data_IF_053131125862
#
_entry.id   IF_053131125862
#
_cell.length_a   1.000
_cell.length_b   1.000
_cell.length_c   1.000
_cell.angle_alpha   90.00
_cell.angle_beta   90.00
_cell.angle_gamma   90.00
#
_symmetry.space_group_name_H-M   'P 1'
#
loop_
_entity.id
_entity.type
_entity.pdbx_description
1 polymer ?
#
# COMPACT_ATOMS: atom_id res chain seq x y z
N UNK A 1 -5.14 -10.89 23.59
CA UNK A 1 -5.52 -9.93 25.18
C UNK A 1 -5.75 -11.03 25.98
N UNK A 2 -5.18 -11.07 27.36
CA UNK A 2 -5.82 -11.64 28.51
C UNK A 2 -7.12 -11.11 29.14
N UNK A 3 -8.06 -11.54 28.78
CA UNK A 3 -9.52 -10.73 29.19
C UNK A 3 -10.38 -11.34 30.47
N UNK A 4 -9.58 -12.31 30.97
CA UNK A 4 -10.02 -13.30 32.07
C UNK A 4 -8.99 -14.03 33.09
N UNK A 5 -9.25 -14.18 34.27
CA UNK A 5 -8.06 -14.54 35.20
C UNK A 5 -8.03 -16.30 35.01
N UNK A 6 -9.06 -16.83 34.36
CA UNK A 6 -8.89 -18.13 33.88
C UNK A 6 -7.83 -18.76 33.19
N UNK A 7 -7.13 -18.34 32.23
CA UNK A 7 -6.00 -18.46 31.97
C UNK A 7 -4.86 -18.24 32.69
N UNK A 8 -4.56 -17.61 33.68
CA UNK A 8 -3.49 -17.59 35.05
C UNK A 8 -3.87 -18.62 35.77
N UNK A 9 -4.91 -18.91 36.08
CA UNK A 9 -5.60 -20.36 36.91
C UNK A 9 -4.92 -21.25 36.48
N UNK A 10 -5.67 -21.29 34.77
CA UNK A 10 -5.44 -23.02 34.11
C UNK A 10 -3.58 -22.98 34.25
N UNK A 11 -2.86 -21.92 33.91
CA UNK A 11 -1.43 -21.73 33.55
C UNK A 11 -0.59 -22.24 34.79
N UNK A 12 -0.81 -21.83 36.01
CA UNK A 12 -0.79 -21.61 37.63
C UNK A 12 -1.27 -23.85 38.02
N UNK A 13 -2.17 -24.02 37.47
CA UNK A 13 -2.69 -25.64 38.00
C UNK A 13 -1.60 -26.60 37.15
N UNK A 14 -1.17 -26.24 35.62
CA UNK A 14 -0.58 -26.90 34.69
C UNK A 14 1.27 -26.80 35.18
N UNK A 15 1.58 -25.55 35.88
CA UNK A 15 2.79 -25.26 36.66
C UNK A 15 3.86 -24.78 35.51
N UNK A 16 3.17 -23.98 34.43
CA UNK A 16 3.86 -23.54 33.01
C UNK A 16 4.11 -21.80 33.63
N UNK A 17 3.12 -21.48 34.46
CA UNK A 17 3.65 -19.94 34.75
C UNK A 17 4.96 -20.17 35.97
N UNK A 18 5.87 -19.38 35.59
CA UNK A 18 6.80 -18.89 36.55
C UNK A 18 6.37 -18.21 37.72
N UNK A 19 6.51 -18.76 39.04
CA UNK A 19 6.13 -17.82 40.14
C UNK A 19 6.84 -16.46 40.59
N UNK A 20 7.99 -16.23 39.77
CA UNK A 20 8.88 -14.95 39.44
C UNK A 20 7.95 -13.51 38.83
N UNK A 21 7.03 -14.37 38.08
CA UNK A 21 6.24 -13.58 37.13
C UNK A 21 7.21 -12.70 35.75
N UNK A 22 8.19 -13.73 35.19
CA UNK A 22 9.13 -13.35 34.46
C UNK A 22 9.10 -14.65 33.64
N UNK A 23 10.04 -14.76 32.47
CA UNK A 23 10.52 -15.59 31.57
C UNK A 23 11.89 -15.35 31.90
N UNK A 24 12.63 -16.14 32.78
CA UNK A 24 14.19 -16.49 32.77
C UNK A 24 14.53 -17.26 32.13
N UNK A 25 14.57 -17.03 30.52
CA UNK A 25 15.30 -17.90 29.04
C UNK A 25 16.95 -17.55 29.53
N UNK A 26 17.23 -18.97 29.56
CA UNK A 26 18.30 -19.50 29.57
C UNK A 26 18.99 -19.23 30.92
N UNK A 27 18.47 -18.81 31.96
CA UNK A 27 19.47 -18.49 33.30
C UNK A 27 18.82 -19.88 33.91
N UNK A 28 19.77 -20.05 34.81
CA UNK A 28 20.11 -21.74 36.02
C UNK A 28 18.57 -21.19 36.68
N UNK A 29 17.78 -20.28 36.82
CA UNK A 29 16.56 -20.60 37.74
C UNK A 29 15.18 -20.46 37.08
N UNK A 30 15.62 -21.02 35.41
CA UNK A 30 14.82 -21.31 34.55
C UNK A 30 13.39 -21.84 35.25
N UNK A 31 12.22 -21.61 35.27
CA UNK A 31 11.12 -22.00 36.39
C UNK A 31 9.48 -22.17 35.43
N UNK A 32 9.59 -21.72 34.36
CA UNK A 32 8.51 -21.44 33.98
C UNK A 32 8.03 -19.77 33.18
N UNK A 33 7.35 -19.81 32.53
CA UNK A 33 6.93 -18.16 32.02
C UNK A 33 6.04 -17.22 32.43
N UNK A 34 6.01 -16.23 32.15
CA UNK A 34 5.29 -15.25 32.58
C UNK A 34 4.63 -15.31 31.48
N UNK A 35 3.03 -14.62 31.16
CA UNK A 35 2.21 -14.12 30.31
C UNK A 35 2.42 -12.70 29.59
N UNK A 36 2.32 -12.39 28.19
CA UNK A 36 2.23 -11.00 28.60
C UNK A 36 1.04 -11.23 27.30
N UNK A 37 1.18 -9.44 26.85
CA UNK A 37 0.34 -9.68 26.05
C UNK A 37 0.46 -8.54 25.01
N UNK A 38 -0.44 -8.72 23.66
CA UNK A 38 0.38 -7.73 22.46
C UNK A 38 -0.54 -8.30 21.19
N UNK A 39 -0.22 -7.33 20.40
CA UNK A 39 -1.31 -7.67 18.85
C UNK A 39 0.32 -7.14 18.11
N UNK A 40 0.16 -8.02 16.79
CA UNK A 40 0.98 -7.37 16.09
C UNK A 40 0.74 -7.76 14.22
N UNK A 41 1.33 -7.33 13.41
CA UNK A 41 1.02 -7.58 12.24
C UNK A 41 2.14 -7.40 11.60
N UNK A 42 2.23 -7.90 9.85
CA UNK A 42 3.07 -8.44 8.75
C UNK A 42 2.82 -7.93 7.41
N UNK A 43 3.15 -7.17 6.64
CA UNK A 43 2.64 -6.96 5.41
C UNK A 43 3.55 -7.59 4.32
N UNK A 44 3.29 -8.62 3.65
CA UNK A 44 4.20 -9.41 3.06
C UNK A 44 3.92 -8.91 1.53
N UNK A 45 5.09 -8.44 0.70
CA UNK A 45 5.17 -8.49 -0.72
C UNK A 45 5.73 -8.88 -1.73
N UNK A 46 5.16 -9.70 -2.13
CA UNK A 46 6.33 -10.55 -3.72
C UNK A 46 6.34 -9.61 -4.87
N UNK A 47 8.03 -9.69 -4.95
CA UNK A 47 8.61 -8.91 -6.00
C UNK A 47 9.64 -7.91 -5.43
N UNK A 48 10.19 -7.11 -5.57
CA UNK A 48 11.39 -6.35 -5.88
C UNK A 48 10.84 -4.91 -4.92
N UNK A 49 10.67 -4.52 -4.10
CA UNK A 49 10.10 -3.41 -3.27
C UNK A 49 11.13 -2.65 -2.22
N UNK A 50 12.10 -2.22 -3.49
CA UNK A 50 13.37 -1.53 -2.63
C UNK A 50 13.07 0.18 -1.88
N UNK A 51 12.49 0.19 -1.86
CA UNK A 51 11.90 1.71 -1.34
C UNK A 51 11.35 1.78 -0.19
N UNK A 52 10.34 -0.07 -0.41
CA UNK A 52 9.67 -0.23 0.72
C UNK A 52 9.51 -0.91 2.01
N UNK A 53 10.76 -1.77 1.92
CA UNK A 53 11.18 -3.06 2.48
C UNK A 53 11.67 -2.67 3.58
N UNK A 54 11.42 -3.43 4.78
CA UNK A 54 11.77 -3.42 5.98
C UNK A 54 12.93 -4.67 6.15
N UNK A 55 12.40 -5.85 5.36
CA UNK A 55 13.31 -7.32 5.54
C UNK A 55 12.51 -8.22 4.60
N UNK A 56 14.01 -8.99 4.12
CA UNK A 56 13.38 -10.02 3.45
C UNK A 56 12.97 -11.44 4.10
N UNK A 57 12.07 -12.29 3.99
CA UNK A 57 11.90 -12.90 4.56
C UNK A 57 12.22 -14.31 3.48
N UNK A 58 13.91 -15.22 4.13
CA UNK A 58 14.15 -15.74 3.56
C UNK A 58 13.81 -17.17 3.14
N UNK A 59 13.63 -17.62 3.68
CA UNK A 59 12.12 -19.13 4.31
C UNK A 59 11.90 -19.42 5.63
N UNK A 60 11.12 -20.38 5.36
CA UNK A 60 10.23 -20.79 6.41
C UNK A 60 9.64 -21.89 6.87
N UNK A 61 9.58 -22.60 7.80
CA UNK A 61 8.84 -24.20 7.81
C UNK A 61 8.10 -24.30 8.77
N UNK A 62 7.50 -24.80 9.02
CA UNK A 62 5.92 -25.18 10.40
C UNK A 62 6.62 -26.84 9.96
N UNK A 63 6.72 -27.68 11.38
CA UNK A 63 6.79 -28.74 11.46
C UNK A 63 5.66 -29.41 12.62
N UNK A 64 5.97 -30.60 13.48
CA UNK A 64 5.12 -31.07 14.23
C UNK A 64 6.30 -32.22 15.07
N UNK A 65 6.17 -32.15 16.50
CA UNK A 65 6.83 -33.28 17.50
C UNK A 65 6.57 -34.51 16.62
N UNK A 66 5.66 -34.91 16.84
CA UNK A 66 5.39 -36.54 16.53
C UNK A 66 5.08 -37.03 18.35
N UNK A 67 5.50 -38.18 17.87
CA UNK A 67 5.23 -39.37 19.35
C UNK A 67 6.38 -38.47 19.73
N UNK A 68 5.78 -37.41 21.11
CA UNK A 68 7.00 -37.05 21.94
C UNK A 68 6.96 -38.21 23.74
N UNK A 69 7.01 -37.53 24.71
CA UNK A 69 7.70 -37.74 25.56
C UNK A 69 6.29 -37.86 26.88
N UNK A 70 5.32 -36.82 26.72
CA UNK A 70 4.31 -36.49 26.95
C UNK A 70 3.40 -35.49 25.54
N UNK A 71 2.13 -35.14 25.41
CA UNK A 71 1.58 -34.32 24.75
C UNK A 71 2.27 -32.82 24.90
N UNK A 72 2.51 -31.86 25.88
CA UNK A 72 3.17 -31.05 25.86
C UNK A 72 4.75 -30.87 26.49
N UNK A 73 5.67 -32.22 26.03
CA UNK A 73 7.32 -32.31 26.07
C UNK A 73 7.33 -31.58 24.81
N UNK A 74 8.46 -30.79 24.78
CA UNK A 74 9.06 -30.69 23.23
C UNK A 74 10.04 -31.67 22.76
N UNK A 75 10.13 -31.54 21.21
CA UNK A 75 10.76 -32.49 20.32
C UNK A 75 11.80 -31.89 20.19
N UNK A 76 13.24 -31.99 20.39
CA UNK A 76 14.46 -31.32 20.43
C UNK A 76 14.96 -31.91 18.48
N UNK A 77 14.89 -33.44 17.92
CA UNK A 77 14.86 -34.07 16.61
C UNK A 77 13.89 -33.24 15.76
N UNK A 78 12.79 -33.26 16.11
CA UNK A 78 11.84 -31.89 15.53
C UNK A 78 12.16 -30.77 15.36
N UNK A 79 12.04 -30.04 16.20
CA UNK A 79 12.87 -28.67 15.95
C UNK A 79 14.06 -28.06 15.24
N UNK A 80 15.08 -29.30 15.22
CA UNK A 80 16.14 -29.61 14.79
C UNK A 80 15.76 -29.44 12.85
N UNK A 81 14.89 -30.23 13.03
CA UNK A 81 14.81 -30.69 11.53
C UNK A 81 13.91 -29.73 10.69
N UNK A 82 12.94 -28.75 11.49
CA UNK A 82 11.92 -27.48 11.07
C UNK A 82 13.10 -25.97 10.95
N UNK A 83 13.91 -26.12 12.00
CA UNK A 83 15.18 -24.76 11.09
C UNK A 83 16.13 -24.95 10.31
N UNK A 84 16.49 -26.67 10.25
CA UNK A 84 17.10 -26.60 8.97
C UNK A 84 16.39 -26.92 7.76
N UNK A 85 14.99 -27.37 7.95
CA UNK A 85 14.51 -27.30 6.64
C UNK A 85 14.27 -25.76 5.82
N UNK A 86 14.12 -24.77 7.28
CA UNK A 86 13.76 -22.82 6.66
C UNK A 86 15.36 -22.82 6.28
N UNK A 87 16.67 -23.06 6.69
CA UNK A 87 17.76 -22.74 5.73
C UNK A 87 17.79 -23.77 4.67
N UNK A 88 17.42 -24.78 4.31
CA UNK A 88 17.49 -25.25 3.02
C UNK A 88 16.55 -24.29 1.87
N UNK A 89 15.41 -24.27 2.56
CA UNK A 89 14.32 -23.39 1.41
C UNK A 89 15.21 -21.99 1.30
N UNK A 90 15.39 -21.30 2.27
CA UNK A 90 16.30 -19.82 1.96
C UNK A 90 17.59 -20.42 1.09
N UNK A 91 18.37 -21.50 0.70
CA UNK A 91 19.28 -21.30 0.74
C UNK A 91 20.63 -20.92 1.51
N UNK A 92 20.43 -21.14 2.32
CA UNK A 92 21.22 -20.74 3.58
C UNK A 92 22.32 -21.78 4.05
N UNK A 93 23.62 -21.51 4.58
CA UNK A 93 24.08 -22.93 5.86
C UNK A 93 24.02 -21.48 7.04
N UNK A 94 24.37 -22.93 7.49
CA UNK A 94 24.52 -22.37 9.55
C UNK A 94 25.14 -21.43 9.63
N UNK A 95 26.19 -20.86 8.92
CA UNK A 95 27.36 -19.36 9.37
C UNK A 95 26.91 -18.42 8.98
N UNK A 96 25.85 -18.76 8.27
CA UNK A 96 25.29 -17.33 7.49
C UNK A 96 24.38 -16.68 8.26
N UNK A 97 24.09 -17.24 9.35
CA UNK A 97 22.77 -17.65 10.73
C UNK A 97 23.69 -16.74 11.93
N UNK A 98 23.76 -15.04 11.50
CA UNK A 98 24.15 -13.62 12.29
C UNK A 98 23.35 -14.05 14.17
N UNK A 99 22.31 -13.94 13.92
CA UNK A 99 21.14 -14.03 15.11
C UNK A 99 20.16 -15.04 15.68
N UNK A 100 20.01 -15.64 16.23
CA UNK A 100 18.53 -16.32 16.63
C UNK A 100 17.82 -15.69 17.82
N UNK A 101 16.98 -15.63 17.41
CA UNK A 101 15.13 -15.22 18.57
C UNK A 101 14.69 -16.88 18.63
N UNK A 102 15.01 -17.37 19.82
CA UNK A 102 14.72 -18.42 20.04
C UNK A 102 13.38 -18.14 20.60
N UNK A 103 12.65 -20.03 20.50
CA UNK A 103 11.18 -19.54 21.39
C UNK A 103 11.56 -19.14 23.00
N UNK A 104 12.28 -19.92 23.69
CA UNK A 104 12.89 -19.74 24.94
C UNK A 104 11.82 -18.99 25.89
N UNK A 105 10.92 -19.62 26.59
CA UNK A 105 10.25 -19.39 27.12
C UNK A 105 10.32 -19.72 28.95
N UNK A 106 11.77 -19.66 29.31
CA UNK A 106 12.40 -19.90 30.32
C UNK A 106 11.98 -20.71 31.64
N UNK A 107 11.89 -21.95 30.77
CA UNK A 107 11.92 -23.17 31.10
C UNK A 107 12.53 -24.36 31.14
N UNK A 108 12.83 -24.93 32.71
CA UNK A 108 13.93 -25.81 33.01
C UNK A 108 14.32 -26.81 32.27
N UNK A 109 13.05 -27.59 31.43
CA UNK A 109 13.11 -28.44 30.38
C UNK A 109 13.55 -27.97 28.93
N UNK A 110 12.16 -27.14 28.34
CA UNK A 110 12.84 -26.11 27.03
C UNK A 110 13.60 -25.82 26.71
N UNK A 111 14.39 -25.22 27.38
CA UNK A 111 14.97 -24.14 27.25
C UNK A 111 16.82 -24.87 26.40
N UNK A 112 16.98 -26.12 27.37
CA UNK A 112 18.14 -26.81 27.15
C UNK A 112 17.36 -27.99 25.98
N UNK A 113 16.56 -27.95 25.57
CA UNK A 113 16.09 -28.58 24.45
C UNK A 113 16.44 -27.94 23.14
N UNK A 114 15.74 -27.04 23.22
CA UNK A 114 16.19 -26.05 22.14
C UNK A 114 17.36 -25.51 22.19
N UNK A 115 18.39 -25.15 22.92
CA UNK A 115 19.21 -24.60 22.63
C UNK A 115 20.24 -26.07 21.91
N UNK A 116 19.87 -26.98 22.27
CA UNK A 116 20.36 -28.61 21.91
C UNK A 116 19.75 -28.94 20.21
N UNK A 117 18.57 -28.25 19.94
CA UNK A 117 18.28 -28.07 18.86
C UNK A 117 18.98 -27.34 17.69
N UNK A 118 19.16 -25.87 18.17
CA UNK A 118 20.04 -24.64 17.92
C UNK A 118 21.39 -25.09 17.35
N UNK A 119 21.89 -25.60 18.21
CA UNK A 119 23.82 -26.49 18.39
C UNK A 119 23.71 -27.12 16.96
N UNK A 120 22.73 -28.82 17.11
CA UNK A 120 22.65 -29.40 15.70
C UNK A 120 22.80 -28.98 14.81
N UNK A 121 22.35 -28.12 14.40
CA UNK A 121 21.72 -27.10 13.42
C UNK A 121 23.29 -26.70 13.19
N UNK A 122 23.70 -25.70 14.04
CA UNK A 122 24.86 -24.62 13.98
C UNK A 122 25.99 -24.84 13.42
N UNK A 123 26.35 -26.61 13.89
CA UNK A 123 27.85 -27.20 14.06
C UNK A 123 27.55 -28.18 12.94
N UNK A 124 27.43 -28.32 11.97
CA UNK A 124 26.83 -28.50 10.40
C UNK A 124 28.49 -28.18 9.86
N UNK A 125 28.11 -26.89 9.84
CA UNK A 125 29.41 -26.33 9.02
C UNK A 125 30.16 -25.06 10.43
N UNK A 126 31.75 -25.11 9.93
CA UNK A 126 32.55 -24.78 11.11
C UNK A 126 32.47 -23.02 10.52
N UNK A 127 32.14 -22.10 11.84
CA UNK A 127 31.67 -20.69 11.70
C UNK A 127 32.72 -19.74 12.31
N UNK A 128 33.07 -18.83 11.81
CA UNK A 128 34.06 -17.95 12.28
C UNK A 128 33.85 -16.79 13.32
N UNK A 129 32.66 -16.66 13.24
CA UNK A 129 31.83 -15.60 14.24
C UNK A 129 30.69 -16.50 14.67
N UNK A 130 30.86 -15.88 16.27
CA UNK A 130 29.72 -16.75 17.69
C UNK A 130 28.25 -16.21 16.59
N UNK A 131 27.61 -17.17 17.41
CA UNK A 131 25.85 -17.07 16.70
C UNK A 131 25.49 -16.29 18.19
N UNK A 132 24.62 -14.87 17.68
CA UNK A 132 23.97 -14.18 18.58
C UNK A 132 22.87 -15.14 19.06
N UNK A 133 22.38 -15.78 20.43
CA UNK A 133 21.28 -16.12 20.56
C UNK A 133 20.34 -15.15 21.70
N UNK A 134 18.78 -14.90 21.14
CA UNK A 134 18.63 -14.25 22.23
C UNK A 134 16.87 -14.51 22.32
N UNK A 135 16.11 -13.65 23.31
CA UNK A 135 14.65 -14.30 23.56
C UNK A 135 13.71 -12.86 24.08
N UNK A 136 12.94 -12.54 23.37
CA UNK A 136 12.30 -11.48 23.33
C UNK A 136 10.98 -11.60 24.67
N UNK A 137 11.19 -13.03 24.95
CA UNK A 137 10.08 -13.25 25.94
C UNK A 137 10.35 -13.08 27.21
N UNK A 138 11.78 -12.59 27.64
CA UNK A 138 12.13 -12.16 28.64
C UNK A 138 12.26 -10.60 29.05
N UNK A 139 11.78 -10.15 27.74
CA UNK A 139 11.44 -8.59 27.90
C UNK A 139 9.51 -8.08 27.81
N UNK A 140 8.99 -9.33 26.88
CA UNK A 140 7.70 -8.63 27.21
C UNK A 140 6.41 -9.54 27.43
N UNK A 141 7.10 -11.01 28.37
CA UNK A 141 6.66 -12.06 28.46
C UNK A 141 6.04 -12.65 27.44
N UNK A 142 5.42 -13.95 27.61
CA UNK A 142 5.14 -15.23 26.83
C UNK A 142 3.69 -14.70 26.01
N UNK A 143 3.97 -14.10 24.88
CA UNK A 143 2.15 -13.68 24.40
C UNK A 143 1.26 -14.03 23.37
N UNK A 144 1.64 -15.58 23.97
CA UNK A 144 0.71 -16.97 23.50
C UNK A 144 0.60 -17.06 21.51
N UNK A 145 -1.17 -16.37 21.02
CA UNK A 145 -0.93 -16.78 19.95
C UNK A 145 -0.08 -15.56 19.09
N UNK A 146 0.50 -14.76 19.83
CA UNK A 146 1.18 -13.01 19.10
C UNK A 146 2.56 -13.23 19.18
N UNK A 147 2.83 -14.29 20.20
CA UNK A 147 4.61 -14.54 20.42
C UNK A 147 5.53 -14.83 18.90
N UNK A 148 4.76 -15.36 18.08
CA UNK A 148 5.81 -15.25 17.44
C UNK A 148 5.66 -14.18 16.43
N UNK A 149 4.71 -13.40 15.91
CA UNK A 149 4.43 -11.97 15.46
C UNK A 149 5.28 -11.24 16.17
N UNK A 150 5.51 -11.08 17.24
CA UNK A 150 6.38 -9.88 17.98
C UNK A 150 7.72 -10.37 17.87
N UNK A 151 8.21 -11.68 17.87
CA UNK A 151 9.50 -12.44 18.01
C UNK A 151 9.53 -11.75 16.27
N UNK A 152 8.80 -12.04 15.60
CA UNK A 152 9.19 -11.91 13.83
C UNK A 152 9.53 -10.00 13.75
N UNK A 153 8.62 -8.98 14.10
CA UNK A 153 8.68 -7.85 14.17
C UNK A 153 10.46 -7.60 14.85
N UNK A 154 10.69 -8.08 16.44
CA UNK A 154 12.07 -7.74 16.99
C UNK A 154 12.95 -8.51 15.88
N UNK A 155 12.77 -9.47 15.09
CA UNK A 155 13.97 -9.72 13.60
C UNK A 155 14.31 -8.82 13.27
N UNK A 156 13.10 -7.96 12.25
CA UNK A 156 12.91 -7.22 11.44
C UNK A 156 13.79 -5.73 11.93
N UNK A 157 13.19 -5.48 12.84
CA UNK A 157 14.00 -4.54 13.95
C UNK A 157 16.16 -4.75 13.90
N UNK A 158 16.12 -5.70 14.63
CA UNK A 158 17.09 -6.40 14.56
C UNK A 158 18.43 -6.48 13.56
N UNK A 159 17.60 -6.68 12.43
CA UNK A 159 18.28 -6.89 10.68
C UNK A 159 19.16 -5.61 10.74
N UNK A 160 17.46 -4.69 10.52
CA UNK A 160 17.58 -3.01 10.13
C UNK A 160 18.67 -2.52 10.71
N UNK A 161 18.88 -2.52 11.79
CA UNK A 161 19.59 -1.79 12.95
C UNK A 161 21.14 -2.65 13.18
N UNK A 162 20.85 -3.92 12.37
CA UNK A 162 22.54 -4.46 12.37
C UNK A 162 22.63 -5.02 13.71
N UNK A 163 22.54 -5.27 14.96
CA UNK A 163 22.42 -5.45 16.11
C UNK A 163 21.55 -6.58 16.95
N UNK A 164 21.96 -7.51 17.65
CA UNK A 164 21.33 -8.37 18.68
C UNK A 164 20.52 -7.82 20.03
N UNK A 165 19.67 -7.40 19.90
CA UNK A 165 18.74 -6.94 21.33
C UNK A 165 19.20 -7.59 22.71
N UNK A 166 19.48 -7.77 23.47
CA UNK A 166 19.35 -8.21 24.91
C UNK A 166 18.46 -9.23 25.55
N UNK A 167 19.05 -10.37 26.00
CA UNK A 167 17.88 -11.00 27.07
C UNK A 167 18.01 -10.61 28.26
N UNK A 168 16.66 -9.78 28.66
CA UNK A 168 16.91 -9.62 29.99
C UNK A 168 16.97 -10.94 30.96
N UNK A 169 16.74 -10.71 32.36
CA UNK A 169 17.02 -11.60 33.82
C UNK A 169 18.33 -12.37 33.72
N UNK A 170 19.53 -13.02 32.33
CA UNK A 170 19.98 -13.86 32.40
C UNK A 170 21.01 -13.50 33.23
N UNK A 171 21.36 -14.15 34.63
CA UNK A 171 22.68 -13.61 35.23
C UNK A 171 24.10 -14.86 35.45
N UNK A 172 22.87 -16.09 35.10
CA UNK A 172 23.81 -17.67 35.02
C UNK A 172 23.46 -18.43 34.54
N UNK A 173 24.04 -18.50 32.94
CA UNK A 173 23.41 -19.62 32.43
C UNK A 173 23.40 -21.13 33.00
N UNK A 174 21.90 -21.64 32.17
CA UNK A 174 21.59 -22.82 33.00
C UNK A 174 22.72 -23.34 32.77
N UNK A 175 22.96 -24.40 33.27
CA UNK A 175 24.14 -26.13 33.61
C UNK A 175 23.47 -26.86 32.59
N UNK A 176 22.38 -26.87 32.27
CA UNK A 176 21.79 -27.96 31.11
C UNK A 176 22.07 -27.46 30.26
N UNK A 177 22.17 -26.08 29.33
CA UNK A 177 22.62 -26.04 28.21
C UNK A 177 24.11 -25.89 27.76
N UNK A 178 23.44 -27.02 26.65
CA UNK A 178 25.18 -27.21 26.30
C UNK A 178 25.86 -25.94 25.27
N UNK A 179 25.36 -25.18 26.00
CA UNK A 179 26.29 -23.75 25.12
C UNK A 179 27.63 -23.72 24.99
N UNK A 180 28.14 -24.38 26.14
CA UNK A 180 29.88 -24.58 25.32
C UNK A 180 30.20 -25.28 24.50
N UNK A 181 28.97 -26.41 23.89
CA UNK A 181 29.40 -26.89 22.70
C UNK A 181 29.35 -26.73 21.42
N UNK A 182 29.38 -25.33 20.80
CA UNK A 182 29.42 -24.83 19.53
C UNK A 182 29.94 -22.90 20.13
N UNK A 183 29.99 -22.60 18.91
CA UNK A 183 30.71 -21.37 18.85
C UNK A 183 29.24 -20.31 18.95
N UNK A 184 28.51 -19.49 20.34
CA UNK A 184 27.38 -19.03 20.73
C UNK A 184 27.38 -17.99 21.90
N UNK A 185 27.25 -16.69 21.74
CA UNK A 185 27.21 -15.56 22.82
C UNK A 185 25.28 -15.21 23.30
N UNK A 186 24.94 -15.70 24.54
CA UNK A 186 23.91 -14.99 24.68
C UNK A 186 23.79 -13.92 25.16
N UNK A 187 23.16 -12.79 24.36
CA UNK A 187 22.80 -11.55 24.43
C UNK A 187 22.64 -11.44 25.81
N UNK A 188 23.56 -10.87 26.88
CA UNK A 188 22.67 -9.97 27.95
C UNK A 188 23.11 -8.46 27.35
N UNK A 189 23.55 -8.17 26.68
CA UNK A 189 24.20 -6.17 26.20
C UNK A 189 23.65 -6.32 24.66
N UNK A 190 23.29 -5.10 24.13
CA UNK A 190 23.87 -4.53 23.11
C UNK A 190 24.68 -4.70 21.67
N UNK A 191 24.64 -5.77 21.40
CA UNK A 191 25.76 -6.25 20.49
C UNK A 191 25.60 -5.75 19.17
N UNK A 192 26.04 -5.63 18.73
CA UNK A 192 26.79 -4.89 17.00
C UNK A 192 26.85 -6.45 16.42
N UNK A 193 26.60 -6.15 15.18
CA UNK A 193 26.34 -7.14 13.87
C UNK A 193 28.34 -6.65 13.62
N UNK A 194 28.70 -8.07 13.23
CA UNK A 194 29.97 -7.85 12.48
C UNK A 194 29.85 -7.35 10.89
N UNK A 195 29.08 -6.98 10.37
CA UNK A 195 28.84 -6.56 9.00
C UNK A 195 27.50 -5.67 9.59
N UNK A 196 27.23 -4.97 8.32
CA UNK A 196 25.95 -3.98 8.86
C UNK A 196 24.61 -4.85 7.77
N UNK A 197 24.73 -6.18 7.64
CA UNK A 197 23.79 -6.74 7.39
C UNK A 197 24.00 -8.34 8.21
N UNK A 198 22.63 -9.02 8.03
CA UNK A 198 22.61 -10.14 8.63
C UNK A 198 21.34 -11.05 8.49
N UNK A 199 21.46 -12.50 8.97
CA UNK A 199 20.47 -12.92 9.13
C UNK A 199 20.05 -13.45 10.45
N UNK A 200 18.96 -12.78 10.40
CA UNK A 200 17.91 -13.34 12.02
C UNK A 200 17.24 -14.49 12.17
N UNK A 201 17.23 -15.80 12.40
CA UNK A 201 16.16 -16.58 12.52
C UNK A 201 15.06 -16.44 14.13
N UNK A 202 13.95 -16.80 13.65
CA UNK A 202 13.07 -17.18 14.96
C UNK A 202 12.60 -18.58 14.98
N UNK A 203 12.56 -18.52 16.15
CA UNK A 203 11.97 -20.14 16.62
C UNK A 203 10.43 -19.61 17.43
N UNK A 204 9.42 -20.38 17.25
CA UNK A 204 8.19 -20.60 18.09
C UNK A 204 7.92 -22.08 18.05
N UNK A 205 7.78 -22.44 19.34
CA UNK A 205 7.16 -24.09 19.64
C UNK A 205 5.92 -23.79 20.38
N UNK A 206 4.56 -24.81 19.77
CA UNK A 206 3.85 -24.75 20.25
C UNK A 206 3.45 -26.20 21.11
N UNK A 207 3.01 -25.77 22.40
CA UNK A 207 2.77 -26.60 23.10
C UNK A 207 1.83 -28.11 22.66
N UNK A 208 0.80 -27.86 21.71
CA UNK A 208 0.83 -29.03 20.84
C UNK A 208 1.33 -29.79 20.54
N UNK A 209 2.79 -28.96 20.24
CA UNK A 209 4.07 -29.42 18.98
C UNK A 209 4.33 -29.06 18.09
N UNK A 210 2.90 -28.29 17.37
CA UNK A 210 3.73 -27.83 15.82
C UNK A 210 4.83 -26.28 16.26
N UNK A 211 5.98 -26.93 15.70
CA UNK A 211 6.98 -26.24 15.01
C UNK A 211 7.18 -25.01 14.12
N UNK A 212 7.47 -23.82 14.57
CA UNK A 212 7.46 -22.47 13.29
C UNK A 212 9.05 -22.16 13.26
N UNK A 213 9.85 -22.11 12.41
CA UNK A 213 10.45 -21.43 11.67
C UNK A 213 10.94 -20.70 10.83
N UNK A 214 11.38 -19.25 11.29
CA UNK A 214 11.61 -18.40 9.96
C UNK A 214 12.72 -17.24 9.96
N UNK A 215 13.65 -17.08 8.69
CA UNK A 215 14.26 -16.49 8.90
C UNK A 215 14.40 -15.05 8.14
N UNK A 216 14.76 -14.03 8.59
CA UNK A 216 14.59 -12.34 8.27
C UNK A 216 16.34 -12.31 7.55
N UNK A 217 16.42 -11.74 6.72
CA UNK A 217 17.69 -10.90 5.73
C UNK A 217 17.55 -9.37 6.10
N UNK A 218 18.65 -8.99 6.41
CA UNK A 218 18.34 -7.21 6.23
C UNK A 218 19.86 -6.69 6.31
N UNK A 219 20.00 -5.42 6.15
CA UNK A 219 21.02 -4.40 5.94
C UNK A 219 20.38 -3.16 6.68
N UNK A 220 21.84 -2.77 7.34
CA UNK A 220 21.68 -1.36 8.23
C UNK A 220 21.00 -0.07 7.25
N UNK A 221 19.65 -0.05 7.18
CA UNK A 221 19.29 0.73 6.04
C UNK A 221 18.31 1.38 7.21
N UNK A 222 18.15 3.14 7.55
CA UNK A 222 17.47 3.63 8.13
C UNK A 222 16.35 3.83 7.21
N UNK A 223 15.27 2.97 6.92
CA UNK A 223 14.32 3.10 6.06
C UNK A 223 13.92 4.84 5.75
N UNK A 224 14.43 5.77 5.36
CA UNK A 224 13.65 7.03 4.62
C UNK A 224 12.52 6.70 4.37
N UNK A 225 11.76 5.92 4.66
CA UNK A 225 10.19 6.52 3.97
C UNK A 225 9.41 7.29 4.38
N UNK A 226 9.19 8.08 3.20
CA UNK A 226 8.07 8.84 3.41
C UNK A 226 7.20 8.53 3.34
N UNK A 227 6.28 8.54 4.88
CA UNK A 227 5.05 8.13 5.05
C UNK A 227 3.77 9.01 4.57
N UNK A 228 4.55 10.21 4.34
CA UNK A 228 3.35 10.89 3.64
C UNK A 228 3.34 11.03 1.93
N UNK A 229 4.91 10.76 1.26
CA UNK A 229 4.14 10.08 0.01
C UNK A 229 3.58 8.48 -0.19
N UNK A 230 3.86 7.41 0.91
CA UNK A 230 3.37 6.47 0.85
C UNK A 230 1.66 6.82 1.36
N UNK A 231 1.20 7.07 2.24
CA UNK A 231 0.03 7.68 2.38
C UNK A 231 -0.60 8.56 1.10
N UNK A 232 -0.50 9.61 0.03
CA UNK A 232 -1.24 9.85 -0.63
C UNK A 232 -1.09 9.06 -1.57
N UNK A 233 -0.03 8.08 -2.12
CA UNK A 233 0.10 7.04 -3.17
C UNK A 233 -1.41 6.08 -2.70
N UNK A 234 -1.31 6.10 -1.30
CA UNK A 234 -2.26 4.94 -0.82
C UNK A 234 -3.70 6.01 -1.22
N UNK A 235 -4.00 6.88 -0.36
CA UNK A 235 -5.01 8.07 -0.90
C UNK A 235 -5.32 8.02 -2.45
N UNK A 236 -4.67 8.16 -3.25
CA UNK A 236 -4.94 8.02 -4.38
C UNK A 236 -4.96 6.49 -5.44
N UNK A 237 -4.67 6.05 -5.13
CA UNK A 237 -5.29 4.43 -5.06
C UNK A 237 -6.21 3.55 -4.51
N UNK A 238 -6.67 4.56 -3.45
CA UNK A 238 -7.80 3.60 -2.75
C UNK A 238 -9.56 4.15 -3.14
N UNK A 239 -9.89 2.95 -3.64
CA UNK A 239 -11.62 3.43 -3.57
C UNK A 239 -12.22 4.25 -2.30
N UNK A 240 -12.91 5.41 -2.56
CA UNK A 240 -13.34 5.44 -1.52
C UNK A 240 -14.04 4.85 -0.34
N UNK A 241 -13.85 4.67 0.52
CA UNK A 241 -14.93 3.35 1.55
C UNK A 241 -16.14 4.53 1.24
N UNK A 242 -17.26 3.62 1.33
CA UNK A 242 -18.50 3.44 0.66
C UNK A 242 -19.25 3.05 2.35
N UNK A 243 -19.91 4.33 3.19
CA UNK A 243 -20.68 3.60 4.29
C UNK A 243 -21.98 4.06 3.65
N UNK A 244 -22.81 2.54 3.48
CA UNK A 244 -23.68 2.46 3.10
C UNK A 244 -25.26 2.86 4.42
N UNK A 245 -25.99 4.04 4.29
CA UNK A 245 -27.40 3.71 5.06
C UNK A 245 -28.01 3.67 4.08
N UNK A 246 -28.98 2.87 3.95
CA UNK A 246 -30.18 2.36 2.87
C UNK A 246 -29.81 2.40 1.80
N UNK A 247 -30.99 2.79 0.52
CA UNK A 247 -30.58 2.48 -0.85
C UNK A 247 -30.70 3.77 -2.07
N UNK A 248 -30.49 4.89 -0.41
CA UNK A 248 -30.59 6.22 -1.17
C UNK A 248 -29.34 6.78 -0.96
N UNK A 249 -28.54 6.83 -2.51
CA UNK A 249 -27.16 7.46 -2.26
C UNK A 249 -26.51 8.46 -2.03
N UNK A 250 -27.73 9.44 -1.35
CA UNK A 250 -27.45 10.57 -1.07
C UNK A 250 -27.09 10.64 0.71
N UNK A 251 -28.05 9.72 1.52
CA UNK A 251 -27.72 9.40 2.64
C UNK A 251 -26.40 8.66 2.56
N UNK A 252 -25.62 7.98 2.14
CA UNK A 252 -24.25 7.49 2.12
C UNK A 252 -23.29 8.60 2.51
N UNK A 253 -22.48 7.66 3.60
CA UNK A 253 -21.18 8.89 3.98
C UNK A 253 -20.01 7.77 3.05
N UNK A 254 -19.75 9.03 2.26
CA UNK A 254 -18.58 8.55 1.95
C UNK A 254 -16.74 9.09 2.06
N UNK A 255 -15.93 8.52 2.86
CA UNK A 255 -14.54 8.67 3.15
C UNK A 255 -13.70 9.67 2.15
N UNK A 256 -14.07 9.84 0.62
CA UNK A 256 -13.41 10.52 -0.50
C UNK A 256 -14.15 11.11 -1.49
N UNK A 257 -13.99 11.24 -2.63
CA UNK A 257 -14.75 11.36 -3.71
C UNK A 257 -16.34 11.38 -3.50
N UNK A 258 -17.07 12.26 -3.35
CA UNK A 258 -18.91 11.79 -3.01
C UNK A 258 -19.19 11.28 -4.84
N UNK A 259 -20.17 10.48 -4.54
CA UNK A 259 -21.06 9.87 -5.33
C UNK A 259 -21.36 10.48 -7.09
N UNK A 260 -21.18 11.87 -6.69
CA UNK A 260 -21.50 13.05 -7.70
C UNK A 260 -20.03 13.01 -9.02
N UNK A 261 -18.93 12.57 -8.43
CA UNK A 261 -17.69 12.81 -9.11
C UNK A 261 -17.79 12.35 -10.32
N UNK A 262 -17.40 12.89 -11.81
CA UNK A 262 -17.21 12.47 -12.37
C UNK A 262 -15.62 12.04 -13.21
N UNK A 263 -15.68 11.22 -14.05
CA UNK A 263 -14.10 11.25 -14.55
C UNK A 263 -13.67 12.75 -15.15
N UNK A 264 -12.15 13.45 -15.03
CA UNK A 264 -11.62 14.54 -15.48
C UNK A 264 -12.31 15.44 -14.52
N UNK A 265 -12.65 15.41 -13.30
CA UNK A 265 -12.85 16.48 -12.92
C UNK A 265 -11.99 16.61 -11.66
N UNK A 266 -11.28 17.74 -11.41
CA UNK A 266 -9.84 18.31 -10.51
C UNK A 266 -10.27 18.35 -9.22
N UNK A 267 -9.72 17.98 -7.95
CA UNK A 267 -9.99 17.68 -6.94
C UNK A 267 -8.56 18.54 -6.24
N UNK A 268 -8.94 19.28 -4.91
CA UNK A 268 -8.16 19.46 -3.77
C UNK A 268 -8.07 18.70 -2.88
N UNK A 269 -7.28 17.64 -2.63
CA UNK A 269 -6.78 16.93 -1.07
C UNK A 269 -6.44 17.51 -0.49
N UNK A 270 -7.37 17.86 1.10
CA UNK A 270 -7.47 18.71 2.74
C UNK A 270 -6.85 17.56 3.09
N UNK A 271 -5.77 17.81 3.96
CA UNK A 271 -5.45 17.07 5.08
C UNK A 271 -4.77 17.92 6.01
N UNK A 272 -6.09 17.84 7.46
CA UNK A 272 -6.02 18.71 8.58
C UNK A 272 -5.62 17.73 9.25
N UNK A 273 -5.16 18.38 10.55
CA UNK A 273 -4.98 17.77 11.90
C UNK A 273 -5.35 18.23 13.01
N UNK A 274 -5.69 17.53 14.04
CA UNK A 274 -6.42 17.92 14.99
C UNK A 274 -4.84 18.14 16.15
N UNK A 275 -4.64 19.36 16.70
CA UNK A 275 -3.81 19.86 17.10
C UNK A 275 -3.62 19.22 19.04
N UNK A 276 -4.97 19.33 19.36
CA UNK A 276 -5.17 18.66 20.31
C UNK A 276 -5.44 16.92 20.65
N UNK A 277 -5.98 16.60 19.70
CA UNK A 277 -6.67 15.01 19.78
C UNK A 277 -5.11 14.12 18.48
N UNK A 278 -4.97 14.62 17.90
CA UNK A 278 -3.45 14.24 16.74
C UNK A 278 -4.49 13.72 15.77
N UNK A 279 -5.75 13.50 15.87
CA UNK A 279 -5.93 12.89 14.34
C UNK A 279 -6.30 13.73 13.09
N UNK A 280 -6.37 12.99 12.11
CA UNK A 280 -6.02 13.36 10.83
C UNK A 280 -6.63 13.29 10.06
N UNK A 281 -7.45 14.30 9.84
CA UNK A 281 -9.34 14.08 8.58
C UNK A 281 -8.46 14.28 6.92
N UNK A 282 -9.46 13.57 6.23
CA UNK A 282 -8.77 14.16 4.80
C UNK A 282 -10.16 14.22 3.97
N UNK A 283 -10.32 15.58 3.58
CA UNK A 283 -10.95 16.29 2.87
C UNK A 283 -11.37 16.26 1.07
N UNK A 284 -11.75 16.16 0.40
CA UNK A 284 -11.74 16.44 -0.98
C UNK A 284 -12.43 18.15 -1.61
N UNK A 285 -11.84 18.59 -1.71
CA UNK A 285 -12.54 20.47 -2.83
C UNK A 285 -12.46 20.17 -3.87
N UNK A 286 -13.40 20.31 -4.32
CA UNK A 286 -13.70 20.39 -6.11
C UNK A 286 -12.90 21.31 -6.58
N UNK A 287 -12.39 21.31 -7.14
CA UNK A 287 -11.17 22.41 -7.91
C UNK A 287 -12.33 23.08 -9.35
N UNK A 288 -13.07 24.09 -9.03
CA UNK A 288 -13.66 24.64 -10.24
C UNK A 288 -12.51 25.76 -11.31
N UNK A 289 -12.35 24.55 -11.92
CA UNK A 289 -11.17 25.89 -13.14
C UNK A 289 -12.88 26.43 -13.80
N UNK A 290 -12.56 27.99 -12.64
CA UNK A 290 -13.18 28.71 -13.78
C UNK A 290 -11.80 29.08 -15.41
N UNK A 291 -12.33 28.68 -16.46
CA UNK A 291 -12.16 28.88 -18.27
C UNK A 291 -13.14 30.14 -18.20
N UNK A 292 -11.88 31.45 -18.31
CA UNK A 292 -12.41 33.01 -19.02
C UNK A 292 -13.50 32.54 -19.80
N UNK A 293 -14.18 33.40 -19.60
CA UNK A 293 -15.64 33.31 -20.71
C UNK A 293 -14.88 33.91 -21.94
N UNK A 294 -15.60 32.95 -23.13
CA UNK A 294 -15.38 33.53 -24.47
C UNK A 294 -16.02 34.58 -24.98
N UNK A 295 -15.43 35.57 -25.38
CA UNK A 295 -16.04 37.17 -26.30
C UNK A 295 -16.28 36.71 -27.64
N UNK A 296 -15.93 35.73 -28.04
CA UNK A 296 -16.84 35.47 -29.69
C UNK A 296 -15.86 34.39 -30.31
N UNK A 297 -16.62 33.90 -31.19
CA UNK A 297 -16.53 32.80 -32.37
C UNK A 297 -16.39 33.31 -33.49
N UNK A 298 -15.43 32.24 -34.42
CA UNK A 298 -15.25 32.44 -35.88
C UNK A 298 -15.55 31.43 -36.56
N UNK A 299 -15.72 31.56 -37.90
CA UNK A 299 -16.33 30.24 -38.57
C UNK A 299 -14.43 30.63 -39.83
N UNK A 300 -14.33 29.44 -40.07
CA UNK A 300 -13.49 29.05 -40.81
C UNK A 300 -13.87 28.16 -41.77
N UNK A 301 -13.44 27.72 -43.22
CA UNK A 301 -13.74 26.47 -44.29
C UNK A 301 -13.32 27.08 -45.60
N UNK A 302 -14.03 26.20 -46.33
CA UNK A 302 -13.03 26.24 -47.51
C UNK A 302 -14.08 27.69 -48.52
N UNK A 303 -14.72 28.59 -47.88
CA UNK A 303 -15.29 29.45 -48.59
C UNK A 303 -14.56 30.98 -48.29
N UNK A 304 -13.70 30.39 -47.24
CA UNK A 304 -12.19 31.64 -46.71
C UNK A 304 -10.80 31.40 -46.72
N UNK A 305 -10.69 30.29 -47.32
CA UNK A 305 -9.39 29.34 -47.37
C UNK A 305 -8.90 29.10 -46.04
N UNK A 306 -9.70 28.64 -45.38
CA UNK A 306 -9.47 28.44 -43.71
C UNK A 306 -8.36 28.74 -42.93
N UNK A 307 -8.92 30.62 -43.03
CA UNK A 307 -8.84 32.08 -42.38
C UNK A 307 -10.41 31.92 -41.57
N UNK A 308 -9.90 32.40 -40.30
CA UNK A 308 -11.17 33.17 -40.05
C UNK A 308 -11.69 33.95 -40.12
N UNK A 309 -13.28 34.02 -40.19
CA UNK A 309 -13.84 34.70 -40.30
C UNK A 309 -15.11 34.95 -38.86
N UNK A 310 -15.27 36.01 -38.73
CA UNK A 310 -15.77 36.29 -37.40
C UNK A 310 -17.54 36.37 -37.39
N UNK A 311 -17.98 35.81 -36.34
CA UNK A 311 -19.38 35.05 -36.25
C UNK A 311 -20.36 36.66 -35.90
N UNK A 312 -21.47 37.09 -36.14
CA UNK A 312 -21.83 37.98 -35.83
C UNK A 312 -22.79 37.65 -34.57
N UNK A 313 -22.93 38.14 -33.22
CA UNK A 313 -24.01 37.51 -32.44
C UNK A 313 -25.59 37.75 -32.86
N UNK A 314 -26.31 36.96 -31.96
CA UNK A 314 -27.62 36.54 -32.47
C UNK A 314 -28.60 37.01 -31.87
N UNK A 315 -29.58 36.89 -31.94
CA UNK A 315 -30.65 37.90 -30.71
C UNK A 315 -31.03 37.08 -29.44
N UNK A 316 -30.28 35.89 -29.21
CA UNK A 316 -30.27 34.62 -28.14
C UNK A 316 -28.99 35.00 -27.35
N UNK A 317 -29.08 34.84 -26.24
CA UNK A 317 -27.71 34.68 -25.56
C UNK A 317 -26.74 33.91 -25.74
N UNK A 318 -25.63 34.07 -26.55
CA UNK A 318 -24.63 32.74 -26.52
C UNK A 318 -24.92 32.30 -28.06
N UNK A 319 -26.02 32.73 -28.70
CA UNK A 319 -25.99 32.44 -30.42
C UNK A 319 -25.21 33.44 -30.99
N UNK A 320 -24.39 32.32 -32.32
CA UNK A 320 -23.79 33.47 -33.09
C UNK A 320 -24.28 32.73 -34.41
N UNK A 321 -23.82 33.43 -35.45
CA UNK A 321 -23.91 33.23 -36.56
C UNK A 321 -23.29 33.91 -37.75
N UNK A 322 -23.22 32.93 -38.57
CA UNK A 322 -22.30 33.78 -40.25
C UNK A 322 -23.08 33.21 -41.66
N UNK A 323 -23.33 34.95 -42.57
CA UNK A 323 -24.29 34.54 -43.46
C UNK A 323 -22.91 34.13 -44.61
N UNK A 324 -22.97 32.80 -45.12
CA UNK A 324 -22.08 32.19 -45.97
C UNK A 324 -21.90 32.05 -47.45
N UNK A 325 -22.20 32.21 -48.38
CA UNK A 325 -22.07 31.93 -49.64
C UNK A 325 -21.67 30.29 -49.97
N UNK A 326 -22.49 29.26 -50.47
CA UNK A 326 -21.98 28.35 -50.96
C UNK A 326 -21.28 28.65 -51.60
N UNK A 327 -19.98 27.95 -52.01
CA UNK A 327 -18.74 27.84 -52.78
C UNK A 327 -19.23 27.60 -54.21
N UNK A 328 -18.71 27.27 -55.18
CA UNK A 328 -18.88 27.17 -57.04
C UNK A 328 -18.86 25.54 -56.62
N UNK A 329 -18.18 25.11 -55.68
CA UNK A 329 -18.20 23.56 -55.78
C UNK A 329 -19.19 22.70 -54.95
N UNK A 330 -20.26 23.59 -55.07
CA UNK A 330 -21.76 23.41 -54.55
C UNK A 330 -21.77 22.29 -52.70
N UNK A 331 -20.45 22.85 -52.55
CA UNK A 331 -20.73 22.09 -51.33
C UNK A 331 -19.29 22.81 -50.36
N UNK A 332 -20.32 23.32 -48.85
CA UNK A 332 -19.48 24.27 -48.26
C UNK A 332 -18.77 23.57 -46.83
N UNK A 333 -17.46 23.37 -46.53
CA UNK A 333 -16.85 22.70 -45.50
C UNK A 333 -16.87 23.42 -44.15
N UNK A 334 -16.88 23.98 -42.97
CA UNK A 334 -16.53 24.16 -42.09
C UNK A 334 -16.53 23.83 -40.93
N UNK A 335 -15.25 24.65 -40.05
CA UNK A 335 -15.46 24.65 -38.54
C UNK A 335 -15.90 25.76 -37.69
N UNK A 336 -15.25 25.89 -36.41
CA UNK A 336 -15.58 27.07 -35.46
C UNK A 336 -14.29 26.97 -35.13
N UNK A 337 -13.61 28.44 -34.52
CA UNK A 337 -12.91 28.77 -34.04
C UNK A 337 -13.21 29.24 -32.71
N UNK A 338 -12.84 29.03 -31.58
CA UNK A 338 -12.59 30.03 -30.59
C UNK A 338 -12.07 31.28 -30.16
N UNK A 339 -12.55 32.57 -30.43
CA UNK A 339 -11.92 33.88 -30.33
C UNK A 339 -10.66 33.79 -32.08
N UNK A 340 -10.64 32.98 -32.59
CA UNK A 340 -10.01 33.22 -34.31
C UNK A 340 -8.90 32.54 -34.16
N UNK A 341 -8.54 31.81 -33.04
CA UNK A 341 -7.36 31.13 -32.40
C UNK A 341 -7.49 29.52 -32.97
N UNK A 342 -6.71 29.20 -33.74
CA UNK A 342 -6.65 28.02 -35.16
C UNK A 342 -6.06 27.09 -34.54
N UNK A 343 -5.67 26.93 -33.21
CA UNK A 343 -5.34 26.03 -32.27
C UNK A 343 -6.57 25.70 -31.24
N UNK A 344 -7.94 26.25 -32.08
CA UNK A 344 -9.04 25.95 -30.94
C UNK A 344 -9.74 25.88 -31.22
N UNK A 345 -9.89 24.15 -32.61
CA UNK A 345 -10.92 24.50 -33.36
C UNK A 345 -12.06 23.51 -32.99
N UNK A 346 -13.20 23.69 -33.12
CA UNK A 346 -14.99 23.19 -32.57
C UNK A 346 -15.46 22.21 -33.61
N UNK A 347 -15.77 21.31 -33.99
CA UNK A 347 -16.11 20.55 -35.38
C UNK A 347 -16.87 19.35 -34.53
N UNK A 348 -17.46 18.72 -35.68
CA UNK A 348 -18.23 17.05 -35.53
C UNK A 348 -16.79 16.10 -34.90
N UNK A 349 -17.20 14.75 -34.59
CA UNK A 349 -15.91 14.35 -34.15
C UNK A 349 -15.55 13.47 -35.91
N UNK A 350 -16.59 13.18 -36.49
CA UNK A 350 -16.64 12.72 -37.69
C UNK A 350 -17.37 13.74 -38.98
N UNK A 351 -16.31 13.70 -40.25
CA UNK A 351 -16.53 15.16 -41.17
C UNK A 351 -18.16 14.58 -41.84
N UNK A 352 -18.93 15.81 -41.29
CA UNK A 352 -20.58 15.05 -41.59
C UNK A 352 -21.56 16.04 -41.76
N UNK A 353 -22.89 15.54 -41.91
CA UNK A 353 -23.96 16.86 -42.91
C UNK A 353 -24.82 16.66 -41.60
N UNK A 354 -24.74 15.91 -40.69
CA UNK A 354 -25.42 15.92 -39.60
C UNK A 354 -25.78 17.20 -38.08
N UNK A 355 -26.53 17.30 -38.55
CA UNK A 355 -26.73 18.89 -36.99
C UNK A 355 -26.89 17.90 -35.77
N UNK A 356 -26.91 17.28 -35.46
CA UNK A 356 -27.55 15.94 -34.44
C UNK A 356 -25.88 15.76 -34.27
N UNK A 357 -24.97 15.83 -35.11
CA UNK A 357 -23.24 14.94 -34.54
C UNK A 357 -22.79 15.40 -33.69
N UNK A 358 -22.41 14.76 -32.16
CA UNK A 358 -21.52 15.48 -30.90
C UNK A 358 -20.79 16.07 -31.98
N UNK A 359 -20.72 17.41 -31.14
CA UNK A 359 -19.62 18.69 -31.26
C UNK A 359 -18.73 18.59 -30.82
N UNK A 360 -17.65 18.15 -30.76
CA UNK A 360 -15.79 17.88 -29.98
C UNK A 360 -15.09 19.34 -30.02
N UNK A 361 -13.90 19.30 -29.00
CA UNK A 361 -13.47 20.21 -28.88
C UNK A 361 -13.68 21.88 -28.04
N UNK A 362 -13.09 22.51 -28.14
CA UNK A 362 -11.64 23.00 -28.59
C UNK A 362 -11.03 22.09 -28.51
N UNK A 363 -10.10 21.95 -29.99
CA UNK A 363 -8.66 21.28 -29.94
C UNK A 363 -7.69 21.56 -31.20
N UNK A 364 -6.69 21.21 -31.29
CA UNK A 364 -5.36 21.87 -32.14
C UNK A 364 -5.37 20.45 -32.85
N UNK A 365 -5.55 19.02 -32.94
CA UNK A 365 -5.63 18.09 -33.19
C UNK A 365 -6.85 17.96 -34.14
N UNK A 366 -8.11 18.58 -33.90
CA UNK A 366 -9.92 18.08 -34.97
C UNK A 366 -9.26 18.77 -36.22
N UNK A 367 -9.32 17.79 -37.00
CA UNK A 367 -9.42 18.33 -38.37
C UNK A 367 -10.77 17.94 -39.09
N UNK A 368 -11.91 17.49 -38.72
CA UNK A 368 -12.92 16.99 -39.11
C UNK A 368 -14.17 18.45 -39.40
N UNK A 369 -14.88 18.10 -40.20
CA UNK A 369 -15.93 19.76 -40.42
C UNK A 369 -16.99 19.43 -40.86
N UNK A 370 -18.31 19.94 -40.69
CA UNK A 370 -19.47 19.85 -41.04
C UNK A 370 -19.34 20.21 -42.24
N UNK A 371 -20.58 19.52 -43.09
CA UNK A 371 -20.53 19.70 -44.06
C UNK A 371 -22.21 19.94 -45.09
N UNK A 372 -22.00 21.38 -46.04
CA UNK A 372 -23.43 21.58 -46.09
C UNK A 372 -23.21 22.00 -48.11
N UNK A 373 -24.10 20.90 -48.48
CA UNK A 373 -24.59 21.05 -49.99
C UNK A 373 -25.51 21.82 -50.30
N UNK A 374 -25.55 22.87 -51.28
CA UNK A 374 -26.45 23.75 -51.79
C UNK A 374 -26.15 23.90 -53.22
N UNK A 375 -26.73 24.98 -53.36
CA UNK A 375 -26.88 25.47 -55.07
C UNK A 375 -25.53 26.78 -55.19
N UNK A 376 -24.70 26.13 -55.79
CA UNK A 376 -23.53 27.62 -55.85
C UNK A 376 -24.06 29.17 -55.84
N UNK A 377 -23.38 30.10 -55.08
CA UNK A 377 -23.79 31.25 -54.50
C UNK A 377 -25.37 31.42 -54.30
N UNK A 378 -25.99 30.49 -53.48
CA UNK A 378 -27.11 30.40 -51.99
C UNK A 378 -26.54 30.51 -51.28
N UNK A 379 -27.09 31.70 -50.00
CA UNK A 379 -26.35 32.21 -49.06
C UNK A 379 -27.21 31.10 -48.30
N UNK A 380 -26.02 30.59 -47.30
CA UNK A 380 -26.33 29.60 -46.22
C UNK A 380 -26.07 30.55 -44.50
N UNK A 381 -27.17 30.58 -43.78
CA UNK A 381 -26.73 31.47 -42.95
C UNK A 381 -26.46 29.82 -41.33
N UNK A 382 -25.13 29.74 -40.70
CA UNK A 382 -24.82 28.95 -40.09
C UNK A 382 -24.69 29.42 -38.65
N UNK A 383 -25.85 28.78 -37.37
CA UNK A 383 -25.80 29.01 -36.46
C UNK A 383 -25.00 28.18 -35.52
N UNK A 384 -24.42 29.18 -34.50
CA UNK A 384 -24.50 28.04 -33.16
C UNK A 384 -24.40 28.79 -31.90
N UNK A 385 -25.06 28.06 -31.15
CA UNK A 385 -25.15 28.22 -29.79
C UNK A 385 -24.07 27.32 -28.93
N UNK A 386 -23.56 28.16 -28.42
CA UNK A 386 -22.84 28.10 -27.03
C UNK A 386 -23.24 28.85 -25.82
N UNK A 387 -24.19 28.32 -24.77
CA UNK A 387 -24.61 29.12 -23.65
C UNK A 387 -23.35 29.54 -22.68
N UNK A 388 -23.68 31.00 -22.21
CA UNK A 388 -23.15 31.31 -21.35
C UNK A 388 -23.45 30.76 -19.72
N UNK A 389 -21.90 30.85 -19.20
CA UNK A 389 -21.78 29.62 -17.60
C UNK A 389 -22.45 30.70 -17.01
N UNK A 390 -23.86 30.49 -16.34
CA UNK A 390 -24.71 30.58 -15.33
C UNK A 390 -26.16 30.46 -15.28
N UNK A 391 -26.63 29.43 -16.39
CA UNK A 391 -27.76 28.61 -15.88
C UNK A 391 -27.14 27.31 -16.15
N UNK A 392 -27.91 27.04 -15.39
CA UNK A 392 -28.09 25.61 -14.60
C UNK A 392 -28.70 24.95 -16.07
N UNK A 393 -27.87 23.83 -16.19
CA UNK A 393 -28.25 22.50 -16.43
C UNK A 393 -27.76 21.98 -18.02
N UNK A 394 -26.89 21.48 -18.26
CA UNK A 394 -25.68 20.86 -19.26
C UNK A 394 -25.28 21.98 -20.60
N UNK A 395 -23.80 21.64 -20.84
CA UNK A 395 -22.78 23.03 -21.66
C UNK A 395 -23.46 22.54 -23.07
N UNK A 396 -24.74 21.95 -23.04
CA UNK A 396 -24.63 21.54 -24.79
C UNK A 396 -24.40 22.46 -25.88
N UNK A 397 -23.62 22.46 -26.47
CA UNK A 397 -23.86 23.18 -28.11
C UNK A 397 -24.29 22.77 -28.98
N UNK A 398 -24.91 23.69 -30.01
CA UNK A 398 -25.75 23.14 -31.13
C UNK A 398 -25.34 23.69 -31.98
N UNK A 399 -25.71 23.28 -33.33
CA UNK A 399 -25.07 23.97 -34.58
C UNK A 399 -26.67 23.55 -35.41
N UNK A 400 -26.36 24.62 -36.20
CA UNK A 400 -27.33 24.67 -37.00
C UNK A 400 -27.52 25.51 -38.68
N UNK A 401 -28.31 25.09 -39.47
CA UNK A 401 -27.94 25.87 -40.47
C UNK A 401 -28.87 26.50 -41.89
N UNK A 402 -29.19 26.99 -42.41
CA UNK A 402 -30.27 27.62 -42.70
C UNK A 402 -29.83 28.23 -44.15
N UNK A 403 -30.76 27.73 -45.54
CA UNK A 403 -30.54 28.55 -46.35
C UNK A 403 -31.52 29.96 -46.67
N UNK A 404 -31.44 30.93 -46.62
CA UNK A 404 -31.68 32.33 -46.72
C UNK A 404 -32.14 33.03 -47.90
N UNK A 405 -31.48 32.37 -48.66
CA UNK A 405 -31.61 32.93 -50.52
C UNK A 405 -31.63 31.57 -51.76
N UNK A 406 -32.47 31.37 -51.94
CA UNK A 406 -32.01 30.33 -53.52
C UNK A 406 -31.82 31.85 -54.30
#
# INVERSE_FOLDING_TARGET
LTLTVNSFIHGCASHMLSPGGRCFTFNATANGYNRGDGTAALVMKVGNHDEERYAFMRGSQIGQDGRSASMSAPNGPAQEKCAWGALREGNMTPPESTTWECHGTGTSLGDPIEVGAVRKVQTKMKRLEPLLIASSKSNFGHLEGSAAAIAMNKCIMVVLKAVCAPTQHLKTLNPHLDHAAFDAVYATEHTKYKYKQGHCQVSSFGVGGTNGHAIFWGEEVQPNVDFRKVFLRKIMNSRPPIITDGTDPSSWEFGGLGYTAKPGESYRVCLERDVVTGEETVSFERELVEADPVEFYSITGNHNDWTEDRMLEGNVPGLFYSEIPVPEGGTLEFRILVEGDSDKNIGPEETTAQRLAPISGPSKELRTSWLISGTPESVVRVEFLSPMKGLSGSQTRSISWLTVSE
#
